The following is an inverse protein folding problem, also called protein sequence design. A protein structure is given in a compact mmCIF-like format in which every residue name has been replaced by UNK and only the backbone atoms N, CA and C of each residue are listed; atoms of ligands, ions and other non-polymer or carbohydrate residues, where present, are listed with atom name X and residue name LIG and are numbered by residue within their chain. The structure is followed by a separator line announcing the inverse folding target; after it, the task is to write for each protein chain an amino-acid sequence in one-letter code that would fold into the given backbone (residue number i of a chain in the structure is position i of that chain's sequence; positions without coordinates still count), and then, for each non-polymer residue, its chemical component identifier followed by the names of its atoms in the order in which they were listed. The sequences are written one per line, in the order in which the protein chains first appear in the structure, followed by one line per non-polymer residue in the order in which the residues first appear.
data_IF_659085201262
#
_entry.id   IF_659085201262
#
_cell.length_a   1.000
_cell.length_b   1.000
_cell.length_c   1.000
_cell.angle_alpha   90.00
_cell.angle_beta   90.00
_cell.angle_gamma   90.00
#
_symmetry.space_group_name_H-M   'P 1'
#
loop_
_entity.id
_entity.type
_entity.pdbx_description
1 polymer ?
#
# COMPACT_ATOMS: atom_id res chain seq x y z
N UNK A 1 17.38 -5.44 -13.93
CA UNK A 1 16.34 -5.56 -13.27
C UNK A 1 15.23 -5.20 -14.68
N UNK A 2 13.91 -5.58 -14.75
CA UNK A 2 12.66 -4.97 -15.55
C UNK A 2 12.96 -3.49 -15.70
N UNK A 3 12.50 -2.69 -16.84
CA UNK A 3 12.31 -1.52 -16.78
C UNK A 3 10.70 -1.18 -16.57
N UNK A 4 10.04 -2.04 -15.71
CA UNK A 4 8.57 -1.63 -15.87
C UNK A 4 8.22 -2.65 -14.26
N UNK A 5 7.02 -2.29 -13.72
CA UNK A 5 6.60 -2.90 -11.92
C UNK A 5 6.31 -4.41 -11.96
N UNK A 6 7.08 -5.13 -11.44
CA UNK A 6 7.10 -6.88 -11.40
C UNK A 6 5.66 -7.13 -11.31
N UNK A 7 4.49 -7.23 -12.09
CA UNK A 7 3.55 -7.98 -11.92
C UNK A 7 2.87 -7.63 -13.38
N UNK A 8 1.94 -8.47 -13.83
CA UNK A 8 0.94 -8.62 -14.67
C UNK A 8 -0.17 -7.79 -14.55
N UNK A 9 -0.48 -7.08 -15.75
CA UNK A 9 -1.26 -6.40 -15.78
C UNK A 9 -2.62 -7.12 -15.43
N UNK A 10 -3.17 -7.89 -16.28
CA UNK A 10 -4.12 -9.00 -15.71
C UNK A 10 -4.49 -9.19 -14.08
N UNK A 11 -3.13 -9.36 -13.07
CA UNK A 11 -3.39 -9.98 -11.74
C UNK A 11 -3.35 -8.36 -10.95
N UNK A 12 -3.13 -7.24 -11.74
CA UNK A 12 -3.62 -5.75 -11.25
C UNK A 12 -4.75 -5.08 -11.20
N UNK A 13 -5.74 -5.76 -12.52
CA UNK A 13 -6.82 -5.64 -12.81
C UNK A 13 -7.64 -6.48 -12.11
N UNK A 14 -8.04 -7.63 -11.61
CA UNK A 14 -8.28 -8.37 -11.00
C UNK A 14 -8.12 -7.99 -9.47
N UNK A 15 -7.06 -7.92 -8.97
CA UNK A 15 -6.86 -7.45 -7.62
C UNK A 15 -7.51 -5.62 -7.96
N UNK A 16 -7.93 -4.77 -8.30
CA UNK A 16 -8.55 -3.74 -8.11
C UNK A 16 -10.11 -4.42 -8.04
N UNK A 17 -10.41 -5.30 -9.22
CA UNK A 17 -12.07 -5.43 -8.99
C UNK A 17 -11.85 -6.26 -7.85
N UNK A 18 -11.65 -7.21 -6.74
CA UNK A 18 -11.88 -7.58 -5.69
C UNK A 18 -11.22 -6.71 -4.26
N UNK A 19 -10.88 -6.05 -4.60
CA UNK A 19 -10.76 -4.34 -3.62
C UNK A 19 -11.65 -3.73 -3.90
N UNK A 20 -12.58 -3.30 -5.04
CA UNK A 20 -13.58 -2.55 -4.99
C UNK A 20 -14.41 -3.33 -4.56
N UNK A 21 -14.93 -4.66 -4.88
CA UNK A 21 -15.93 -5.25 -3.84
C UNK A 21 -16.19 -5.29 -2.56
N UNK A 22 -14.97 -5.03 -2.08
CA UNK A 22 -14.77 -5.41 -0.25
C UNK A 22 -15.09 -4.50 0.00
N UNK A 23 -14.93 -2.81 -0.76
CA UNK A 23 -15.02 -1.81 -0.43
C UNK A 23 -16.12 -1.09 -0.02
N UNK A 24 -17.16 -1.35 -1.03
CA UNK A 24 -18.36 -0.97 -1.12
C UNK A 24 -19.32 -1.60 -0.35
N UNK A 25 -20.18 -1.14 0.67
CA UNK A 25 -21.44 -1.76 1.49
C UNK A 25 -22.50 -2.56 0.74
N UNK A 26 -22.60 -2.20 -0.35
CA UNK A 26 -23.60 -2.78 -0.97
C UNK A 26 -23.61 -4.01 -1.90
N UNK A 27 -21.62 -4.57 -2.07
CA UNK A 27 -21.12 -5.57 -2.46
C UNK A 27 -20.38 -6.44 -1.37
N UNK A 28 -20.95 -7.38 -0.86
CA UNK A 28 -20.40 -8.29 0.18
C UNK A 28 -18.60 -8.75 -1.14
N UNK A 29 -17.82 -8.61 -0.04
CA UNK A 29 -16.59 -8.80 -0.71
C UNK A 29 -15.40 -9.07 0.17
N UNK A 30 -14.80 -10.15 0.61
CA UNK A 30 -13.44 -10.39 1.16
C UNK A 30 -12.19 -10.40 0.02
N UNK A 31 -10.92 -10.11 0.35
CA UNK A 31 -9.74 -10.46 -0.31
C UNK A 31 -9.74 -11.84 0.64
N UNK A 32 -9.80 -12.73 -0.06
CA UNK A 32 -8.98 -13.87 -0.54
C UNK A 32 -7.76 -13.99 -0.54
N UNK A 33 -7.27 -14.46 0.61
CA UNK A 33 -5.49 -15.31 0.78
C UNK A 33 -4.83 -15.65 -0.39
N UNK A 34 -5.96 -16.23 -1.05
CA UNK A 34 -5.10 -17.46 -2.31
C UNK A 34 -5.66 -16.68 -3.41
N UNK A 35 -6.41 -15.73 -3.65
CA UNK A 35 -6.42 -14.42 -5.26
C UNK A 35 -5.91 -13.67 -4.97
N UNK A 36 -5.18 -12.78 -3.66
CA UNK A 36 -4.20 -11.61 -4.12
C UNK A 36 -2.37 -12.23 -3.81
N UNK A 37 -2.44 -12.64 -5.37
CA UNK A 37 -0.49 -12.96 -5.27
C UNK A 37 0.12 -11.76 -5.45
N UNK A 38 -0.40 -10.70 -5.94
CA UNK A 38 0.16 -9.24 -6.03
C UNK A 38 0.53 -8.43 -4.31
N UNK A 39 -0.35 -9.10 -3.43
CA UNK A 39 -0.33 -9.08 -1.88
C UNK A 39 0.79 -9.52 -1.24
N UNK A 40 1.08 -10.86 -1.37
CA UNK A 40 1.77 -12.04 -1.16
C UNK A 40 3.51 -11.16 -1.50
N UNK A 41 3.23 -10.77 -3.01
CA UNK A 41 4.59 -10.32 -3.81
C UNK A 41 5.11 -9.23 -2.84
N UNK A 42 4.05 -8.25 -2.51
CA UNK A 42 3.85 -6.92 -2.12
C UNK A 42 4.50 -6.79 -0.65
N UNK A 43 4.24 -7.92 0.11
CA UNK A 43 4.48 -8.32 1.62
C UNK A 43 3.05 -7.37 2.52
N UNK A 44 2.28 -7.69 2.02
CA UNK A 44 1.00 -6.72 2.62
C UNK A 44 -0.09 -7.52 3.05
N UNK A 45 -0.64 -7.64 4.16
CA UNK A 45 -1.63 -8.04 4.92
C UNK A 45 -3.13 -7.69 3.70
N UNK A 46 -4.08 -8.11 3.64
CA UNK A 46 -5.16 -7.87 2.95
C UNK A 46 -6.14 -7.09 3.79
N UNK A 47 -5.85 -7.28 5.24
CA UNK A 47 -6.17 -6.06 6.45
C UNK A 47 -5.55 -4.92 6.05
N UNK A 48 -4.03 -4.90 6.31
CA UNK A 48 -3.46 -3.30 5.91
C UNK A 48 -4.02 -2.49 4.43
N UNK A 49 -3.95 -3.78 3.41
CA UNK A 49 -4.26 -3.44 2.25
C UNK A 49 -5.76 -2.74 2.20
N UNK A 50 -6.71 -3.37 2.60
CA UNK A 50 -8.02 -2.18 3.10
C UNK A 50 -8.01 -0.62 3.98
N UNK A 51 -7.08 -0.61 4.75
CA UNK A 51 -6.63 0.50 5.30
C UNK A 51 -5.84 1.35 4.46
N UNK A 52 -4.84 1.04 3.94
CA UNK A 52 -4.34 1.37 2.47
C UNK A 52 -5.40 2.36 2.00
N UNK A 53 -5.70 1.53 1.15
CA UNK A 53 -6.88 1.75 0.18
C UNK A 53 -7.95 2.66 0.58
N UNK A 54 -8.23 3.00 1.81
CA UNK A 54 -9.62 3.18 1.80
C UNK A 54 -8.94 4.35 3.35
N UNK A 55 -8.41 4.88 3.84
CA UNK A 55 -7.62 5.70 4.93
C UNK A 55 -6.51 6.09 4.41
N UNK A 56 -5.70 6.17 3.39
CA UNK A 56 -4.62 6.46 2.95
C UNK A 56 -3.81 7.90 3.72
N UNK A 57 -4.97 8.91 3.45
CA UNK A 57 -4.35 10.41 3.60
C UNK A 57 -4.96 10.39 5.13
N UNK A 58 -5.43 9.60 5.94
CA UNK A 58 -5.88 9.66 7.29
C UNK A 58 -4.42 9.16 8.22
N UNK A 59 -4.04 7.91 6.99
CA UNK A 59 -2.76 7.70 7.81
C UNK A 59 -1.82 8.34 7.87
N UNK A 60 -1.96 8.66 6.19
CA UNK A 60 0.11 9.66 5.80
C UNK A 60 -0.51 11.17 5.93
N UNK A 61 0.24 11.76 6.26
CA UNK A 61 -0.08 13.36 5.51
C UNK A 61 1.66 13.73 5.27
N UNK A 62 2.22 13.05 4.65
CA UNK A 62 3.51 13.38 4.19
C UNK A 62 3.87 12.39 3.31
N UNK A 63 5.31 12.64 2.64
CA UNK A 63 6.07 11.63 2.04
C UNK A 63 6.34 10.05 2.62
N UNK A 64 6.09 8.67 1.60
CA UNK A 64 5.41 7.62 2.23
C UNK A 64 6.93 6.72 1.09
N UNK A 65 7.18 5.71 2.32
CA UNK A 65 7.86 5.39 2.07
C UNK A 65 9.26 4.25 2.91
N UNK A 66 9.99 3.39 2.33
CA UNK A 66 10.86 3.10 3.28
C UNK A 66 12.37 4.54 4.15
N UNK A 67 12.10 3.86 5.04
CA UNK A 67 12.80 4.69 6.00
C UNK A 67 13.95 5.36 5.70
N UNK A 68 14.68 5.06 4.47
CA UNK A 68 16.20 5.74 4.11
C UNK A 68 15.58 6.59 3.23
N UNK A 69 14.36 6.32 2.67
CA UNK A 69 13.94 7.25 1.38
C UNK A 69 13.26 8.33 2.08
N UNK A 70 12.83 8.23 2.71
CA UNK A 70 12.21 9.36 3.94
C UNK A 70 13.33 10.31 4.42
N UNK A 71 14.60 9.90 4.94
CA UNK A 71 15.18 10.30 5.64
C UNK A 71 16.14 11.19 4.61
N UNK A 72 16.31 10.95 2.97
CA UNK A 72 17.11 11.30 2.25
C UNK A 72 15.67 12.60 1.45
N UNK A 73 14.65 12.17 1.85
CA UNK A 73 13.89 13.42 1.18
C UNK A 73 13.33 14.22 2.34
N UNK A 74 13.95 13.91 3.48
CA UNK A 74 13.59 15.32 4.67
C UNK A 74 14.83 16.14 4.82
N UNK A 75 16.05 15.53 4.26
CA UNK A 75 17.16 16.17 4.67
C UNK A 75 16.97 16.80 3.57
N UNK A 76 17.21 16.79 1.92
CA UNK A 76 16.60 17.44 0.49
C UNK A 76 15.85 18.60 0.78
N UNK A 77 14.08 18.43 1.81
CA UNK A 77 13.35 19.37 2.08
C UNK A 77 13.70 20.31 3.16
N UNK A 78 15.14 20.23 3.82
CA UNK A 78 15.43 20.77 5.02
C UNK A 78 14.18 20.29 6.02
N UNK A 79 13.16 18.92 6.19
CA UNK A 79 12.43 19.27 7.42
C UNK A 79 13.06 18.11 8.21
N UNK A 80 12.39 18.66 9.68
CA UNK A 80 13.07 17.92 10.60
C UNK A 80 12.44 16.86 11.43
N UNK A 81 10.91 16.71 10.79
CA UNK A 81 10.32 15.53 11.28
C UNK A 81 10.54 14.32 10.32
N UNK A 82 10.28 13.26 10.45
CA UNK A 82 10.04 11.91 9.75
C UNK A 82 8.35 11.31 10.07
N UNK A 83 8.05 11.92 9.95
CA UNK A 83 6.27 11.76 10.86
C UNK A 83 5.43 10.36 10.24
N UNK A 84 6.00 10.40 8.88
CA UNK A 84 5.28 8.84 8.38
C UNK A 84 6.03 7.59 8.72
N UNK A 85 7.48 7.69 9.24
CA UNK A 85 8.25 6.23 8.84
C UNK A 85 7.91 4.78 9.89
N UNK A 86 6.93 5.38 11.09
CA UNK A 86 6.36 4.35 12.10
C UNK A 86 4.87 3.70 11.57
N UNK A 87 4.33 4.37 10.63
CA UNK A 87 3.10 4.15 9.95
C UNK A 87 3.60 2.99 8.77
N UNK A 88 4.17 3.20 8.02
CA UNK A 88 4.81 2.60 6.67
C UNK A 88 5.39 1.29 7.73
N UNK A 89 5.83 1.03 8.30
CA UNK A 89 6.59 0.30 9.00
C UNK A 89 5.38 -1.15 9.66
N UNK A 90 4.11 -0.18 9.96
CA UNK A 90 2.93 -0.46 10.45
C UNK A 90 2.31 -1.50 9.26
N UNK A 91 1.95 -0.91 8.27
CA UNK A 91 1.22 -0.92 7.24
C UNK A 91 1.98 -1.66 6.48
N UNK A 92 2.75 -1.88 6.33
CA UNK A 92 3.43 -2.05 4.54
C UNK A 92 5.01 -2.97 5.03
N UNK A 93 5.19 -3.82 6.34
CA UNK A 93 6.12 -4.07 6.75
C UNK A 93 5.70 -5.08 7.48
#
# INVERSE_FOLDING_TARGET
MPTGLPFELIDYIQFLDVTGRCIRADKRGYIDKAQAEILTRLGISAQNWLVLTTQFRQCFHGAVGRAQAITDFCQHQHLKKRATVSIYQKLIT
#
